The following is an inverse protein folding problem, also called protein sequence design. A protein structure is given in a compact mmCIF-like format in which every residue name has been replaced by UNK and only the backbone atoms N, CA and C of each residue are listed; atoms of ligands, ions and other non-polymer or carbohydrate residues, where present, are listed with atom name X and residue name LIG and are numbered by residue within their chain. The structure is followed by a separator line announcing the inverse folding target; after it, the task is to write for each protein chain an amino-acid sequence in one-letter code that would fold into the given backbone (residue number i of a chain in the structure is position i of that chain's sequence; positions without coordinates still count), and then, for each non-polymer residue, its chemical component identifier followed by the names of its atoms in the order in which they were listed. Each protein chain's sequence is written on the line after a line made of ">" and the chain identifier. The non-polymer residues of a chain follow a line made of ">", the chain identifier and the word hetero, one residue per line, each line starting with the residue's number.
data_IF_250333001032
#
_entry.id   IF_250333001032
#
_cell.length_a   1.000
_cell.length_b   1.000
_cell.length_c   1.000
_cell.angle_alpha   90.00
_cell.angle_beta   90.00
_cell.angle_gamma   90.00
#
_symmetry.space_group_name_H-M   'P 1'
#
loop_
_entity.id
_entity.type
_entity.pdbx_description
1 polymer ?
#
# COMPACT_ATOMS: atom_id res chain seq x y z
N UNK A 1 -18.04 -1.91 8.09
CA UNK A 1 -16.95 -2.24 7.67
C UNK A 1 -16.40 -1.86 6.85
N UNK A 2 -15.68 -0.71 6.34
CA UNK A 2 -15.75 0.01 5.41
C UNK A 2 -14.69 -0.15 4.60
N UNK A 3 -14.51 -0.73 3.45
CA UNK A 3 -13.63 -1.29 2.30
C UNK A 3 -13.82 0.45 1.17
N UNK A 4 -12.13 0.85 1.17
CA UNK A 4 -11.49 1.61 0.03
C UNK A 4 -11.84 0.89 -1.09
N UNK A 5 -12.07 1.40 -2.20
CA UNK A 5 -12.22 0.20 -3.56
C UNK A 5 -11.54 1.78 -3.98
N UNK A 6 -10.59 1.02 -5.03
CA UNK A 6 -9.49 2.11 -5.99
C UNK A 6 -9.36 1.59 -7.10
N UNK A 7 -10.68 2.23 -7.93
CA UNK A 7 -10.35 2.12 -9.49
C UNK A 7 -9.12 2.03 -10.13
N UNK A 8 -8.43 1.42 -10.86
CA UNK A 8 -7.32 2.16 -11.47
C UNK A 8 -7.90 2.46 -12.82
N UNK A 9 -7.50 3.66 -13.79
CA UNK A 9 -7.69 4.20 -14.64
C UNK A 9 -8.15 3.61 -15.80
N UNK A 10 -7.87 2.10 -15.95
CA UNK A 10 -7.32 1.31 -17.49
C UNK A 10 -8.61 0.49 -17.30
N UNK A 11 -9.55 0.61 -16.94
CA UNK A 11 -10.73 -0.96 -17.24
C UNK A 11 -9.71 -2.05 -17.27
N UNK A 12 -9.28 -3.01 -17.06
CA UNK A 12 -8.32 -3.83 -16.75
C UNK A 12 -7.88 -4.07 -15.58
N UNK A 13 -7.42 -3.61 -14.34
CA UNK A 13 -7.57 -3.77 -13.18
C UNK A 13 -8.02 -2.81 -12.56
N UNK A 14 -8.77 -3.79 -11.16
CA UNK A 14 -9.10 -2.96 -9.94
C UNK A 14 -8.59 -3.47 -8.75
N UNK A 15 -8.39 -2.27 -7.63
CA UNK A 15 -7.99 -2.66 -6.54
C UNK A 15 -8.78 -2.71 -5.20
N UNK A 16 -8.80 -3.18 -4.41
CA UNK A 16 -9.96 -3.37 -2.97
C UNK A 16 -8.85 -3.25 -1.64
N UNK A 17 -9.27 -2.03 -0.63
CA UNK A 17 -8.63 -2.11 0.46
C UNK A 17 -9.87 -2.70 1.59
N UNK A 18 -9.06 -3.69 2.33
CA UNK A 18 -10.22 -4.36 3.05
C UNK A 18 -9.73 -5.10 4.89
N UNK A 19 -9.82 -4.07 5.85
CA UNK A 19 -9.50 -4.08 6.97
C UNK A 19 -10.13 -5.61 7.49
N UNK A 20 -9.51 -6.41 8.29
CA UNK A 20 -9.63 -7.90 8.33
C UNK A 20 -9.11 -8.33 9.47
N UNK A 21 -9.24 -8.69 10.71
CA UNK A 21 -8.87 -9.14 12.48
C UNK A 21 -7.53 -8.03 12.24
N UNK A 22 -7.96 -7.29 12.11
CA UNK A 22 -6.65 -5.78 12.33
C UNK A 22 -5.50 -5.15 11.16
N UNK A 23 -5.67 -6.61 10.67
CA UNK A 23 -4.71 -6.58 9.42
C UNK A 23 -5.25 -5.63 8.22
N UNK A 24 -4.58 -5.09 6.99
CA UNK A 24 -4.76 -4.51 6.31
C UNK A 24 -4.72 -5.56 4.54
N UNK A 25 -5.99 -5.91 3.66
CA UNK A 25 -5.62 -6.60 2.66
C UNK A 25 -5.45 -5.55 1.41
N UNK A 26 -4.66 -5.78 0.50
CA UNK A 26 -4.95 -5.56 -0.78
C UNK A 26 -5.30 -6.61 -1.93
N UNK A 27 -6.53 -6.63 -2.43
CA UNK A 27 -6.36 -7.39 -3.28
C UNK A 27 -6.59 -6.84 -4.96
N UNK A 28 -5.85 -7.65 -5.66
CA UNK A 28 -5.98 -6.78 -6.93
C UNK A 28 -6.64 -7.85 -8.02
N UNK A 29 -7.64 -7.12 -8.66
CA UNK A 29 -8.26 -8.23 -9.47
C UNK A 29 -8.36 -7.69 -11.49
N UNK A 30 -8.84 -8.46 -12.32
CA UNK A 30 -8.99 -8.20 -13.14
C UNK A 30 -10.53 -7.50 -13.84
N UNK A 31 -10.27 -7.14 -15.07
CA UNK A 31 -11.60 -6.71 -15.68
C UNK A 31 -13.01 -7.78 -15.32
N UNK A 32 -12.79 -8.68 -15.17
CA UNK A 32 -13.60 -9.89 -15.06
C UNK A 32 -14.36 -9.81 -13.59
N UNK A 33 -13.01 -9.34 -12.42
CA UNK A 33 -13.61 -9.97 -11.21
C UNK A 33 -12.79 -10.93 -11.07
N UNK A 34 -11.85 -11.33 -11.48
CA UNK A 34 -11.14 -12.71 -10.52
C UNK A 34 -9.42 -12.11 -10.01
N UNK A 35 -9.63 -12.52 -8.83
CA UNK A 35 -8.18 -12.32 -8.14
C UNK A 35 -7.12 -12.60 -8.92
N UNK A 36 -6.18 -11.66 -9.01
CA UNK A 36 -4.91 -12.08 -9.58
C UNK A 36 -3.72 -11.91 -8.37
N UNK A 37 -3.91 -10.89 -7.47
CA UNK A 37 -3.14 -11.04 -6.37
C UNK A 37 -3.81 -10.21 -5.26
N UNK A 38 -2.80 -10.96 -3.95
CA UNK A 38 -3.36 -10.38 -2.03
C UNK A 38 -1.87 -9.93 -1.57
N UNK A 39 -2.15 -8.88 -1.31
CA UNK A 39 -1.14 -8.38 -0.74
C UNK A 39 -1.47 -7.96 0.88
N UNK A 40 -0.70 -8.97 1.81
CA UNK A 40 -0.86 -8.38 2.82
C UNK A 40 -0.39 -7.20 3.50
N UNK A 41 -0.84 -5.92 3.78
CA UNK A 41 -0.31 -5.05 4.62
C UNK A 41 0.62 -5.70 6.04
N UNK A 42 1.47 -6.06 6.18
CA UNK A 42 2.20 -6.41 7.70
C UNK A 42 2.33 -4.75 8.21
N UNK A 43 1.61 -4.30 8.83
CA UNK A 43 1.60 -3.19 9.72
C UNK A 43 3.10 -3.15 9.93
N UNK A 44 4.22 -2.76 9.41
CA UNK A 44 5.36 -2.27 10.33
C UNK A 44 4.89 -0.93 10.32
N UNK A 45 4.34 -0.70 11.13
CA UNK A 45 4.77 0.71 12.17
C UNK A 45 6.19 0.51 12.74
N UNK A 46 7.13 1.22 11.68
CA UNK A 46 8.18 2.14 11.97
C UNK A 46 8.21 1.88 13.27
N UNK A 47 9.26 1.70 14.33
CA UNK A 47 10.09 2.02 15.56
C UNK A 47 9.63 3.60 15.44
N UNK A 48 10.08 4.37 16.22
CA UNK A 48 10.10 5.74 16.34
C UNK A 48 11.68 6.35 15.78
N UNK A 49 12.48 5.22 16.16
CA UNK A 49 14.02 4.61 15.53
C UNK A 49 13.77 4.92 13.73
N UNK A 50 13.17 3.83 13.70
CA UNK A 50 13.11 3.43 12.50
C UNK A 50 12.54 4.84 11.57
N UNK A 51 11.15 4.67 11.80
CA UNK A 51 11.47 6.53 11.22
C UNK A 51 11.91 7.63 11.05
N UNK A 52 12.87 8.22 12.48
CA UNK A 52 13.21 8.84 12.09
C UNK A 52 14.58 8.36 11.08
N UNK A 53 14.76 7.44 11.42
CA UNK A 53 16.28 6.83 10.15
C UNK A 53 15.55 7.28 8.38
N UNK A 54 14.23 6.72 8.18
CA UNK A 54 13.84 6.86 7.22
C UNK A 54 13.63 8.36 6.69
N UNK A 55 13.27 9.09 7.44
CA UNK A 55 13.18 10.84 7.34
C UNK A 55 14.31 11.19 7.16
N UNK A 56 15.61 10.78 7.42
CA UNK A 56 16.82 11.45 7.21
C UNK A 56 16.81 10.80 6.23
N UNK A 57 16.93 10.01 5.61
CA UNK A 57 17.36 8.79 4.24
C UNK A 57 16.75 10.08 3.49
N UNK A 58 15.45 9.96 3.33
CA UNK A 58 14.28 10.97 2.32
C UNK A 58 15.71 12.79 2.29
N UNK A 59 15.74 12.84 3.37
CA UNK A 59 16.39 14.51 3.40
C UNK A 59 17.45 14.51 2.78
N UNK A 60 18.71 13.43 3.04
CA UNK A 60 19.68 13.53 2.09
C UNK A 60 19.94 13.25 0.81
N UNK A 61 18.81 11.77 0.69
CA UNK A 61 18.78 11.75 -1.05
C UNK A 61 18.14 13.68 -1.50
N UNK A 62 16.88 13.94 -1.08
CA UNK A 62 16.43 15.27 -1.56
C UNK A 62 17.88 16.50 -1.97
N UNK A 63 18.89 16.22 -1.02
CA UNK A 63 19.70 17.13 -0.92
C UNK A 63 21.26 17.06 -2.03
N UNK A 64 20.90 15.49 -2.49
CA UNK A 64 22.13 14.96 -3.27
C UNK A 64 21.67 15.18 -5.11
N UNK A 65 20.83 15.66 -5.32
CA UNK A 65 19.81 16.40 -6.65
C UNK A 65 20.42 17.86 -6.43
N UNK A 66 21.92 17.81 -7.25
CA UNK A 66 22.22 19.09 -7.43
C UNK A 66 23.51 18.49 -8.61
#
# INVERSE_FOLDING_TARGET
>A
MTAIRVKALNDEVWTEMVRKDGKVFMYVYDGAGNVLDVMEEVASSLTPEQEAEFQKRLRDDSASGT
#
